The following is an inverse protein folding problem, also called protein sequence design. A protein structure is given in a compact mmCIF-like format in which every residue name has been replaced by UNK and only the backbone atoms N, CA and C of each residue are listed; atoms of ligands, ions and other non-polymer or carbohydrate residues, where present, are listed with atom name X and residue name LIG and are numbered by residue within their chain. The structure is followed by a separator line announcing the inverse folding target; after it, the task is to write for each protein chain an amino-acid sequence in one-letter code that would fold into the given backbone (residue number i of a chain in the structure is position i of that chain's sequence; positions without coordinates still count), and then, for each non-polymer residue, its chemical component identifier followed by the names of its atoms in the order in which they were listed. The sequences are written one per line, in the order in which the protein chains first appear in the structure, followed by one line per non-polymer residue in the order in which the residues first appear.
data_IF_364236883519
#
_entry.id   IF_364236883519
#
_cell.length_a   1.000
_cell.length_b   1.000
_cell.length_c   1.000
_cell.angle_alpha   90.00
_cell.angle_beta   90.00
_cell.angle_gamma   90.00
#
_symmetry.space_group_name_H-M   'P 1'
#
loop_
_entity.id
_entity.type
_entity.pdbx_description
1 polymer ?
#
# COMPACT_ATOMS: atom_id res chain seq x y z
N UNK A 1 76.33 -84.45 17.61
CA UNK A 1 76.39 -83.14 17.16
C UNK A 1 75.49 -83.05 16.43
N UNK A 2 74.90 -81.77 16.86
CA UNK A 2 73.15 -81.35 16.07
C UNK A 2 73.42 -79.70 15.93
N UNK A 3 72.99 -79.45 15.21
CA UNK A 3 73.33 -78.38 14.66
C UNK A 3 71.55 -77.70 14.28
N UNK A 4 71.48 -77.12 15.56
CA UNK A 4 69.69 -76.50 15.50
C UNK A 4 70.09 -75.50 14.38
N UNK A 5 68.97 -74.58 12.81
CA UNK A 5 69.15 -73.18 12.40
C UNK A 5 67.22 -72.70 12.91
N UNK A 6 68.01 -71.27 13.69
CA UNK A 6 67.12 -70.73 14.03
C UNK A 6 66.49 -69.97 12.75
N UNK A 7 65.45 -70.07 12.43
CA UNK A 7 64.91 -69.24 11.30
C UNK A 7 64.00 -68.31 12.01
N UNK A 8 64.48 -67.18 11.94
CA UNK A 8 63.48 -65.69 12.77
C UNK A 8 62.72 -65.48 11.60
N UNK A 9 61.26 -65.64 11.72
CA UNK A 9 60.47 -65.21 10.97
C UNK A 9 59.87 -63.50 11.06
N UNK A 10 60.41 -62.20 10.47
CA UNK A 10 60.66 -61.26 10.47
C UNK A 10 59.12 -61.01 10.01
N UNK A 11 58.17 -60.67 11.42
CA UNK A 11 56.47 -60.18 11.12
C UNK A 11 56.86 -58.84 10.56
N UNK A 12 56.74 -58.70 9.41
CA UNK A 12 56.51 -57.02 9.24
C UNK A 12 54.80 -56.73 9.40
N UNK A 13 55.15 -55.46 10.64
CA UNK A 13 53.76 -54.60 11.04
C UNK A 13 53.94 -53.43 9.44
N UNK A 14 52.56 -53.98 9.17
CA UNK A 14 52.20 -53.00 8.56
C UNK A 14 51.14 -52.14 9.11
N UNK A 15 51.45 -50.93 9.47
CA UNK A 15 51.01 -49.63 9.84
C UNK A 15 49.86 -49.23 8.72
N UNK A 16 48.65 -49.40 9.47
CA UNK A 16 47.36 -48.93 8.55
C UNK A 16 47.98 -47.55 7.79
N UNK A 17 47.82 -47.56 6.44
CA UNK A 17 47.93 -46.69 5.35
C UNK A 17 46.41 -45.63 6.23
N UNK A 18 47.10 -44.75 6.48
CA UNK A 18 45.52 -43.79 6.79
C UNK A 18 45.01 -43.45 5.38
N UNK A 19 44.15 -44.36 5.52
CA UNK A 19 43.35 -43.74 3.59
C UNK A 19 42.67 -42.37 4.09
N UNK A 20 42.44 -41.73 3.12
CA UNK A 20 41.79 -40.57 2.85
C UNK A 20 40.38 -40.73 3.42
N UNK A 21 39.71 -39.82 3.86
CA UNK A 21 38.40 -40.42 4.30
C UNK A 21 37.09 -40.26 3.22
N UNK A 22 36.91 -40.66 2.42
CA UNK A 22 35.76 -40.97 1.05
C UNK A 22 34.95 -39.39 1.39
N UNK A 23 34.68 -38.43 0.26
CA UNK A 23 33.34 -38.07 0.50
C UNK A 23 32.96 -37.51 -0.88
N UNK A 24 31.76 -37.26 -0.70
CA UNK A 24 30.81 -36.60 -2.13
C UNK A 24 30.25 -34.81 -1.86
N UNK A 25 30.55 -34.36 -3.16
CA UNK A 25 30.08 -33.22 -2.81
C UNK A 25 28.50 -32.84 -2.50
N UNK A 26 28.24 -32.04 -1.65
CA UNK A 26 26.46 -31.66 -1.17
C UNK A 26 25.80 -30.92 -2.74
N UNK A 27 25.20 -31.52 -2.70
CA UNK A 27 24.04 -31.24 -4.34
C UNK A 27 23.92 -29.71 -4.60
N UNK A 28 23.04 -29.02 -3.50
CA UNK A 28 23.17 -27.87 -3.82
C UNK A 28 24.10 -27.07 -2.52
N UNK A 29 25.13 -26.18 -3.04
CA UNK A 29 26.44 -26.38 -2.42
C UNK A 29 26.33 -24.67 -2.48
N UNK A 30 25.96 -24.31 -0.75
CA UNK A 30 25.74 -23.23 -0.52
C UNK A 30 26.33 -22.50 1.11
N UNK A 31 27.17 -21.78 1.03
CA UNK A 31 27.96 -20.95 1.99
C UNK A 31 27.28 -20.29 2.87
N UNK A 32 27.11 -20.58 3.83
CA UNK A 32 26.22 -19.70 5.20
C UNK A 32 26.99 -18.89 5.72
N UNK A 33 28.67 -18.59 5.88
CA UNK A 33 29.17 -17.84 6.53
C UNK A 33 29.88 -16.60 5.19
N UNK A 34 31.19 -15.87 5.17
CA UNK A 34 31.73 -15.23 4.34
C UNK A 34 32.96 -15.88 3.84
N UNK A 35 32.74 -17.10 4.55
CA UNK A 35 34.28 -17.92 3.50
C UNK A 35 33.42 -19.48 3.20
N UNK A 36 33.36 -19.23 1.87
CA UNK A 36 33.64 -20.86 1.35
C UNK A 36 34.28 -22.40 2.22
N UNK A 37 33.58 -23.50 3.49
CA UNK A 37 34.36 -23.99 4.01
C UNK A 37 34.42 -25.55 3.63
N UNK A 38 35.24 -26.13 3.63
CA UNK A 38 35.26 -27.78 3.46
C UNK A 38 33.79 -28.29 3.99
N UNK A 39 33.08 -28.02 4.59
CA UNK A 39 31.82 -28.49 5.46
C UNK A 39 30.76 -28.18 4.49
N UNK A 40 30.80 -26.63 3.82
CA UNK A 40 29.64 -26.08 2.88
C UNK A 40 29.81 -26.81 1.55
N UNK A 41 30.77 -27.53 1.25
CA UNK A 41 31.36 -28.36 -0.35
C UNK A 41 30.66 -30.18 0.18
N UNK A 42 31.15 -30.28 1.20
CA UNK A 42 30.79 -32.21 1.40
C UNK A 42 30.37 -32.41 2.71
N UNK A 43 29.84 -31.54 3.25
CA UNK A 43 28.38 -31.88 4.43
C UNK A 43 28.97 -32.77 5.60
N UNK A 44 30.27 -32.20 5.66
CA UNK A 44 31.44 -32.95 6.85
C UNK A 44 31.43 -32.24 8.06
N UNK A 45 31.50 -33.01 9.10
CA UNK A 45 32.25 -32.02 10.52
C UNK A 45 33.29 -32.34 10.77
N UNK A 46 33.64 -31.55 11.90
CA UNK A 46 34.73 -31.73 12.68
C UNK A 46 36.27 -30.55 12.45
N UNK A 47 36.74 -30.51 12.44
CA UNK A 47 38.11 -29.48 12.85
C UNK A 47 38.23 -29.09 10.76
N UNK A 48 38.42 -29.95 10.50
CA UNK A 48 38.31 -30.22 8.54
C UNK A 48 37.41 -29.82 7.79
N UNK A 49 36.04 -29.51 8.26
CA UNK A 49 35.05 -28.81 7.96
C UNK A 49 35.01 -27.18 7.49
N UNK A 50 36.03 -26.59 8.82
CA UNK A 50 36.20 -25.45 9.35
C UNK A 50 37.00 -24.73 8.05
N UNK A 51 38.09 -25.17 7.35
CA UNK A 51 38.48 -25.34 5.84
C UNK A 51 38.14 -24.33 5.36
N UNK A 52 38.92 -23.13 5.14
CA UNK A 52 38.57 -22.46 4.01
C UNK A 52 38.80 -22.32 3.30
N UNK A 53 38.68 -22.31 2.08
CA UNK A 53 38.29 -22.83 0.55
C UNK A 53 38.58 -21.77 -0.39
N UNK A 54 37.64 -20.66 -0.34
CA UNK A 54 37.29 -19.00 -1.00
C UNK A 54 36.58 -18.25 0.12
N UNK A 55 36.69 -17.20 -0.56
CA UNK A 55 35.84 -15.74 0.02
C UNK A 55 34.41 -16.36 -0.63
N UNK A 56 33.51 -16.40 0.14
CA UNK A 56 31.88 -16.45 -0.42
C UNK A 56 31.51 -15.35 -1.19
N UNK A 57 30.67 -15.34 -2.01
CA UNK A 57 30.34 -14.34 -2.89
C UNK A 57 29.38 -13.66 -2.20
N UNK A 58 29.20 -12.30 -2.64
CA UNK A 58 28.04 -11.50 -2.32
C UNK A 58 26.58 -12.48 -2.10
N UNK A 59 26.21 -11.94 -1.28
CA UNK A 59 24.23 -12.40 -0.63
C UNK A 59 23.87 -12.54 -2.29
N UNK A 60 22.96 -13.43 -2.73
CA UNK A 60 22.23 -13.56 -4.16
C UNK A 60 23.34 -14.17 -5.09
N UNK A 61 24.50 -13.91 -5.06
CA UNK A 61 25.77 -13.96 -6.40
C UNK A 61 26.00 -15.65 -5.96
N UNK A 62 26.81 -15.94 -7.20
CA UNK A 62 27.73 -17.21 -7.52
C UNK A 62 28.45 -17.11 -7.57
N UNK A 63 30.16 -17.67 -7.33
CA UNK A 63 31.44 -18.13 -7.84
C UNK A 63 31.13 -19.10 -8.23
N UNK A 64 32.13 -19.51 -9.04
CA UNK A 64 32.66 -21.14 -9.44
C UNK A 64 33.92 -21.42 -9.10
N UNK A 65 34.29 -22.48 -8.32
CA UNK A 65 35.05 -23.11 -8.41
C UNK A 65 35.69 -24.11 -8.90
N UNK A 66 36.88 -24.17 -9.61
CA UNK A 66 37.49 -25.62 -10.47
C UNK A 66 37.63 -27.15 -9.64
N UNK A 67 36.57 -27.92 -10.26
CA UNK A 67 36.79 -29.36 -9.79
C UNK A 67 38.40 -29.85 -9.56
N UNK A 68 39.18 -29.66 -10.29
CA UNK A 68 40.36 -30.36 -10.26
C UNK A 68 41.46 -29.76 -9.07
N UNK A 69 41.41 -28.24 -8.98
CA UNK A 69 41.77 -27.34 -7.64
C UNK A 69 40.85 -28.22 -7.04
N UNK A 70 39.86 -28.19 -6.43
CA UNK A 70 38.94 -28.58 -5.15
C UNK A 70 39.39 -30.18 -4.71
N UNK A 71 39.48 -30.39 -5.84
CA UNK A 71 39.67 -32.05 -6.19
C UNK A 71 41.53 -32.28 -4.82
N UNK A 72 42.55 -31.29 -5.43
CA UNK A 72 43.84 -31.32 -4.65
C UNK A 72 43.71 -30.77 -3.50
N UNK A 73 43.01 -29.50 -3.52
CA UNK A 73 42.47 -29.18 -1.94
C UNK A 73 42.00 -29.84 -1.31
N UNK A 74 40.87 -30.33 -1.36
CA UNK A 74 40.49 -31.87 -0.91
C UNK A 74 41.65 -32.99 -0.01
N UNK A 75 42.30 -33.38 -0.96
CA UNK A 75 43.19 -34.67 -0.78
C UNK A 75 44.38 -34.09 -0.05
N UNK A 76 44.55 -32.74 0.06
CA UNK A 76 45.91 -31.77 1.23
C UNK A 76 45.16 -31.78 2.65
N UNK A 77 43.82 -32.06 2.41
CA UNK A 77 43.39 -32.04 3.79
C UNK A 77 42.57 -33.54 4.26
N UNK A 78 43.22 -34.81 3.74
CA UNK A 78 43.41 -36.16 3.78
C UNK A 78 41.41 -36.68 3.48
N UNK A 79 41.25 -36.01 2.54
CA UNK A 79 39.53 -35.76 1.84
C UNK A 79 39.50 -36.60 0.57
N UNK A 80 38.97 -37.37 0.23
CA UNK A 80 39.36 -38.69 -1.11
C UNK A 80 37.41 -38.00 -1.55
N UNK A 81 37.38 -36.80 -2.60
CA UNK A 81 36.63 -36.65 -3.69
C UNK A 81 37.18 -36.97 -5.07
N UNK A 82 36.17 -38.26 -5.10
CA UNK A 82 36.28 -39.21 -6.58
C UNK A 82 35.95 -38.59 -7.71
N UNK A 83 34.99 -37.24 -7.57
CA UNK A 83 34.12 -36.67 -8.65
C UNK A 83 34.00 -37.56 -10.04
N UNK A 84 33.20 -38.61 -9.29
CA UNK A 84 32.79 -39.66 -10.45
C UNK A 84 31.86 -39.19 -11.37
N UNK A 85 31.04 -37.97 -11.04
CA UNK A 85 30.29 -37.48 -11.76
C UNK A 85 31.41 -36.22 -13.54
N UNK A 86 32.22 -36.27 -12.98
CA UNK A 86 33.37 -35.38 -14.27
C UNK A 86 33.29 -34.04 -13.69
N UNK A 87 32.99 -33.47 -12.62
CA UNK A 87 32.23 -31.79 -12.98
C UNK A 87 33.91 -31.24 -13.20
N UNK A 88 33.77 -29.89 -13.84
CA UNK A 88 34.48 -29.39 -14.52
C UNK A 88 34.26 -28.24 -13.22
N UNK A 89 33.30 -26.96 -13.15
CA UNK A 89 33.12 -26.65 -12.45
C UNK A 89 32.41 -26.19 -11.42
N UNK A 90 32.14 -26.19 -10.00
CA UNK A 90 31.32 -26.39 -9.04
C UNK A 90 30.68 -24.82 -8.51
N UNK A 91 29.47 -24.68 -8.93
CA UNK A 91 28.72 -23.41 -8.47
C UNK A 91 28.74 -22.92 -6.71
N UNK A 92 28.69 -22.39 -6.12
CA UNK A 92 28.96 -21.93 -4.83
C UNK A 92 28.12 -20.67 -4.62
N UNK A 93 26.92 -20.72 -4.37
CA UNK A 93 26.09 -19.56 -3.92
C UNK A 93 26.11 -19.73 -2.51
N UNK A 94 26.20 -18.14 -2.37
CA UNK A 94 25.99 -17.59 -1.02
C UNK A 94 24.42 -17.88 -0.29
N UNK A 95 24.37 -18.42 1.10
CA UNK A 95 23.07 -18.27 1.59
C UNK A 95 22.26 -16.60 1.65
N UNK A 96 21.25 -16.60 1.45
CA UNK A 96 20.56 -15.01 1.63
C UNK A 96 18.87 -15.02 2.03
N UNK A 97 18.61 -14.43 2.18
CA UNK A 97 16.87 -13.82 2.03
C UNK A 97 16.97 -12.87 1.03
N UNK A 98 15.81 -13.02 0.27
CA UNK A 98 15.51 -11.89 -0.21
C UNK A 98 14.57 -10.88 0.40
N UNK A 99 14.74 -9.33 0.20
CA UNK A 99 14.47 -8.72 0.60
C UNK A 99 13.08 -7.55 -0.90
N UNK A 100 12.14 -8.54 -0.58
CA UNK A 100 10.83 -8.31 -1.70
C UNK A 100 11.27 -6.67 -2.32
N UNK A 101 10.25 -6.68 -3.43
CA UNK A 101 9.78 -5.24 -3.80
C UNK A 101 8.81 -4.57 -2.44
N UNK A 102 7.83 -5.46 -2.09
CA UNK A 102 6.72 -5.36 -0.88
C UNK A 102 7.42 -5.03 0.15
N UNK A 103 8.79 -5.66 0.76
CA UNK A 103 9.01 -5.17 1.81
C UNK A 103 9.65 -3.64 1.83
N UNK A 104 10.44 -3.26 0.37
CA UNK A 104 10.84 -2.06 0.76
C UNK A 104 9.80 -1.07 0.28
N UNK A 105 8.65 -1.19 -0.44
CA UNK A 105 7.49 -0.63 -0.53
C UNK A 105 7.09 -0.16 0.50
N UNK A 106 6.49 -1.73 1.45
CA UNK A 106 6.25 -1.10 3.04
C UNK A 106 6.84 -0.07 3.51
N UNK A 107 7.86 -0.61 3.69
CA UNK A 107 9.12 0.68 4.55
C UNK A 107 9.16 2.18 4.06
N UNK A 108 9.23 2.27 2.33
CA UNK A 108 8.86 3.42 2.08
C UNK A 108 7.69 4.25 2.20
N UNK A 109 6.65 3.42 2.15
CA UNK A 109 4.60 3.78 2.99
C UNK A 109 5.31 4.28 4.16
N UNK A 110 5.53 3.51 5.04
CA UNK A 110 5.78 3.77 6.35
C UNK A 110 6.89 5.45 6.50
N UNK A 111 7.94 5.54 5.79
CA UNK A 111 8.32 6.58 6.08
C UNK A 111 7.28 7.79 5.68
N UNK A 112 6.88 8.00 4.57
CA UNK A 112 6.52 8.90 3.80
C UNK A 112 4.99 8.49 5.08
N UNK A 113 4.11 8.46 5.38
CA UNK A 113 3.62 8.35 6.26
C UNK A 113 4.18 9.27 7.66
N UNK A 114 4.84 8.82 8.17
CA UNK A 114 5.87 9.48 9.27
C UNK A 114 6.20 11.12 9.09
N UNK A 115 6.38 11.65 7.40
CA UNK A 115 6.51 12.84 7.33
C UNK A 115 5.05 13.44 7.08
N UNK A 116 3.49 12.93 7.05
CA UNK A 116 2.66 13.50 7.71
C UNK A 116 1.90 13.63 6.53
N UNK A 117 1.96 13.26 5.41
CA UNK A 117 1.42 13.69 4.24
C UNK A 117 0.10 12.67 4.09
N UNK A 118 0.02 11.86 3.72
CA UNK A 118 -1.20 11.17 4.06
C UNK A 118 -0.80 9.45 4.83
N UNK A 119 -2.24 8.95 5.09
CA UNK A 119 -1.96 7.72 6.15
C UNK A 119 -1.18 6.24 5.59
N UNK A 120 -1.52 6.39 3.97
CA UNK A 120 -1.51 5.21 3.25
C UNK A 120 -0.55 6.17 1.74
N UNK A 121 0.36 5.09 1.43
CA UNK A 121 1.01 5.13 -0.22
C UNK A 121 1.02 3.83 -0.45
N UNK A 122 0.65 4.17 -1.98
CA UNK A 122 0.78 3.00 -3.43
C UNK A 122 1.82 3.51 -3.94
N UNK A 123 3.27 2.63 -3.63
CA UNK A 123 4.35 3.04 -4.38
C UNK A 123 4.20 1.89 -5.43
N UNK A 124 5.00 2.99 -6.33
CA UNK A 124 5.48 2.27 -8.10
C UNK A 124 7.08 2.45 -8.41
N UNK A 125 7.64 1.70 -8.10
CA UNK A 125 9.06 1.42 -8.74
C UNK A 125 9.43 1.96 -10.09
N UNK A 126 10.23 2.55 -10.55
CA UNK A 126 10.72 2.51 -11.81
C UNK A 126 11.42 1.44 -12.03
N UNK A 127 12.31 0.84 -11.54
CA UNK A 127 13.13 -0.53 -12.14
C UNK A 127 11.88 -1.72 -11.46
N UNK A 128 12.22 -2.55 -12.27
CA UNK A 128 10.78 -3.74 -12.50
C UNK A 128 11.34 -4.69 -11.86
N UNK A 129 12.37 -5.14 -11.49
CA UNK A 129 13.17 -5.99 -11.09
C UNK A 129 14.01 -5.79 -9.89
N UNK A 130 13.40 -4.96 -8.70
CA UNK A 130 14.54 -4.79 -7.80
C UNK A 130 14.35 -5.96 -7.15
N UNK A 131 15.69 -6.32 -6.50
CA UNK A 131 15.79 -7.57 -5.71
C UNK A 131 17.20 -7.31 -5.46
N UNK A 132 16.84 -6.94 -3.50
CA UNK A 132 17.74 -6.66 -3.13
C UNK A 132 18.37 -8.72 -1.81
N UNK A 133 19.16 -8.53 -1.59
CA UNK A 133 19.56 -9.95 -0.74
C UNK A 133 20.68 -9.89 0.54
N UNK A 134 20.27 -10.51 1.46
CA UNK A 134 20.89 -10.16 2.74
C UNK A 134 21.04 -11.31 2.84
N UNK A 135 22.51 -11.48 4.09
CA UNK A 135 22.66 -12.99 3.83
C UNK A 135 21.84 -13.47 5.22
N UNK A 136 21.94 -15.19 5.37
CA UNK A 136 21.13 -15.79 6.49
C UNK A 136 21.90 -15.17 7.97
N UNK A 137 20.68 -14.70 8.41
CA UNK A 137 21.15 -14.03 9.96
C UNK A 137 22.20 -12.57 9.76
N UNK A 138 21.96 -12.19 8.81
CA UNK A 138 22.29 -10.81 8.66
C UNK A 138 21.96 -9.75 10.34
N UNK A 139 22.85 -9.24 10.82
CA UNK A 139 22.48 -8.06 11.77
C UNK A 139 22.10 -6.94 11.66
N UNK A 140 21.39 -6.37 12.17
CA UNK A 140 20.75 -5.37 11.30
C UNK A 140 19.48 -5.37 10.75
N UNK A 141 18.56 -4.64 10.40
CA UNK A 141 17.12 -4.43 9.35
C UNK A 141 17.67 -3.70 8.46
N UNK A 142 17.23 -3.80 6.83
CA UNK A 142 17.12 -2.74 6.17
C UNK A 142 16.79 -1.52 6.60
N UNK A 143 17.61 -0.54 6.26
CA UNK A 143 17.83 0.62 6.55
C UNK A 143 17.25 1.55 5.32
N UNK A 144 16.78 3.12 5.39
CA UNK A 144 16.68 3.60 4.60
C UNK A 144 17.94 4.80 4.90
N UNK A 145 18.52 4.85 4.21
CA UNK A 145 19.86 5.60 4.75
C UNK A 145 19.41 7.36 4.52
N UNK A 146 19.10 7.44 3.57
CA UNK A 146 18.57 8.98 2.14
C UNK A 146 17.45 8.53 1.98
N UNK A 147 16.17 9.82 2.03
CA UNK A 147 14.82 9.60 1.25
C UNK A 147 14.60 11.05 0.92
N UNK A 148 14.37 11.43 -0.25
CA UNK A 148 13.96 12.70 -1.05
C UNK A 148 12.50 12.09 -1.97
N UNK A 149 11.61 12.42 -1.41
CA UNK A 149 10.20 12.82 -2.02
C UNK A 149 9.57 14.45 -2.75
N UNK A 150 9.13 14.06 -3.66
CA UNK A 150 8.25 15.76 -4.24
C UNK A 150 7.21 15.04 -4.37
N UNK A 151 6.50 16.19 -3.19
CA UNK A 151 4.94 15.67 -3.65
C UNK A 151 3.89 16.68 -4.85
N UNK A 152 4.84 17.04 -5.38
CA UNK A 152 4.00 17.74 -6.43
C UNK A 152 4.28 16.91 -7.75
N UNK A 153 5.33 16.33 -8.03
CA UNK A 153 5.71 14.98 -9.17
C UNK A 153 4.99 13.34 -8.51
N UNK A 154 4.72 13.44 -7.42
CA UNK A 154 4.88 12.17 -6.88
C UNK A 154 6.42 11.22 -6.80
N UNK A 155 7.25 12.11 -7.28
CA UNK A 155 8.61 11.02 -7.22
C UNK A 155 9.47 11.02 -5.73
N UNK A 156 9.73 9.97 -5.91
CA UNK A 156 10.67 9.38 -4.71
C UNK A 156 11.87 8.98 -5.32
N UNK A 157 12.95 9.32 -4.64
CA UNK A 157 14.60 8.26 -4.59
C UNK A 157 14.67 8.39 -2.97
N UNK A 158 15.18 6.68 -3.08
CA UNK A 158 15.75 6.24 -1.61
C UNK A 158 17.04 5.57 -1.43
N UNK A 159 17.99 5.94 -0.48
CA UNK A 159 19.47 5.11 -0.65
C UNK A 159 19.09 3.81 0.48
N UNK A 160 18.84 2.97 0.10
CA UNK A 160 18.72 1.79 0.78
C UNK A 160 20.03 0.66 1.16
N UNK A 161 20.55 0.59 2.17
CA UNK A 161 21.08 -0.32 2.74
C UNK A 161 20.60 -1.64 2.90
N UNK A 162 20.80 -2.58 2.59
CA UNK A 162 19.98 -4.05 2.92
C UNK A 162 19.88 -4.79 4.09
N UNK A 163 21.12 -4.78 4.40
CA UNK A 163 21.43 -4.92 5.80
C UNK A 163 22.89 -4.43 6.54
N UNK A 164 23.46 -4.32 7.70
CA UNK A 164 24.45 -3.69 8.05
C UNK A 164 25.35 -3.90 7.12
N UNK A 165 26.30 -2.94 6.65
CA UNK A 165 27.55 -3.16 6.19
C UNK A 165 27.46 -3.36 4.43
N UNK A 166 25.97 -3.41 4.00
CA UNK A 166 26.16 -4.12 2.83
C UNK A 166 26.10 -2.39 1.96
N UNK A 167 26.46 -2.71 0.61
CA UNK A 167 26.67 -1.58 -0.65
C UNK A 167 25.23 -0.81 -0.75
N UNK A 168 25.27 0.14 -0.64
CA UNK A 168 23.74 1.44 -0.63
C UNK A 168 23.11 1.01 -1.80
N UNK A 169 22.47 0.91 -1.97
CA UNK A 169 21.50 0.54 -3.65
C UNK A 169 20.33 1.72 -3.41
N UNK A 170 20.46 2.30 -4.84
CA UNK A 170 19.63 3.79 -4.75
C UNK A 170 18.40 2.74 -5.67
N UNK A 171 17.03 3.48 -5.28
CA UNK A 171 15.68 2.89 -5.59
C UNK A 171 15.05 4.23 -5.94
N UNK A 172 14.20 4.14 -7.08
CA UNK A 172 13.21 5.35 -7.27
C UNK A 172 11.65 5.18 -8.00
N UNK A 173 10.88 5.87 -8.01
CA UNK A 173 10.01 5.41 -8.26
C UNK A 173 9.05 6.56 -7.89
N UNK A 174 7.80 6.56 -7.98
CA UNK A 174 6.62 7.40 -7.02
C UNK A 174 5.64 6.56 -6.38
N UNK A 175 5.47 7.86 -5.39
CA UNK A 175 4.74 7.41 -4.20
C UNK A 175 3.10 7.91 -4.52
N UNK A 176 2.10 7.56 -4.63
CA UNK A 176 0.98 8.19 -4.70
C UNK A 176 0.28 8.26 -3.45
N UNK A 177 -0.36 9.26 -2.95
CA UNK A 177 -1.11 8.92 -1.66
C UNK A 177 -2.42 8.12 -1.83
N UNK A 178 -2.87 7.70 -0.92
CA UNK A 178 -4.24 7.13 -0.85
C UNK A 178 -4.92 7.73 0.18
N UNK A 179 -5.91 8.03 -0.12
CA UNK A 179 -7.25 8.78 0.89
C UNK A 179 -8.62 7.61 0.63
N UNK A 180 -8.92 7.72 1.81
CA UNK A 180 -9.95 6.79 2.62
C UNK A 180 -11.00 7.96 2.08
N UNK A 181 -11.92 7.58 0.89
CA UNK A 181 -13.13 7.88 0.41
C UNK A 181 -14.23 7.51 0.60
N UNK A 182 -15.66 8.21 0.80
CA UNK A 182 -16.83 7.94 0.80
C UNK A 182 -17.31 7.73 -0.86
N UNK A 183 -17.43 6.32 -0.88
CA UNK A 183 -18.51 5.65 -1.91
C UNK A 183 -19.77 5.22 -1.49
N UNK A 184 -20.78 4.83 -2.42
CA UNK A 184 -21.72 4.28 -2.26
C UNK A 184 -21.54 2.69 -2.59
N UNK A 185 -22.53 1.76 -1.64
CA UNK A 185 -22.40 0.41 -1.60
C UNK A 185 -23.65 -0.12 -2.96
N UNK A 186 -24.64 0.51 -3.42
CA UNK A 186 -25.22 0.44 -3.70
C UNK A 186 -25.51 1.64 -5.14
N UNK A 187 -26.30 1.10 -6.22
CA UNK A 187 -26.55 2.35 -6.74
C UNK A 187 -27.60 3.44 -6.17
N UNK A 188 -27.66 4.40 -6.75
CA UNK A 188 -28.63 5.61 -6.10
C UNK A 188 -29.02 6.69 -6.89
N UNK A 189 -30.57 6.66 -7.18
CA UNK A 189 -31.03 7.30 -8.42
C UNK A 189 -31.30 8.69 -8.26
N UNK A 190 -31.27 9.68 -9.08
CA UNK A 190 -31.33 10.93 -9.20
C UNK A 190 -32.93 11.25 -8.65
N UNK A 191 -32.66 11.72 -6.88
CA UNK A 191 -33.57 12.19 -6.45
C UNK A 191 -33.76 11.45 -5.05
N UNK A 192 -33.28 10.01 -4.82
CA UNK A 192 -33.04 9.50 -3.78
C UNK A 192 -32.01 10.08 -2.24
N UNK A 193 -32.29 9.83 -1.42
CA UNK A 193 -31.56 10.20 -0.23
C UNK A 193 -30.96 9.19 0.22
N UNK A 194 -29.50 9.84 0.44
CA UNK A 194 -28.46 8.63 0.60
C UNK A 194 -28.50 8.77 2.22
N UNK A 195 -28.60 7.63 2.50
CA UNK A 195 -28.50 7.27 3.86
C UNK A 195 -26.78 6.67 4.53
N UNK A 196 -26.98 6.62 5.96
CA UNK A 196 -25.37 5.92 6.45
C UNK A 196 -25.31 4.29 5.87
N UNK A 197 -26.20 3.57 5.27
CA UNK A 197 -25.66 2.39 5.31
C UNK A 197 -25.56 1.99 3.69
N UNK A 198 -25.74 3.67 2.94
CA UNK A 198 -25.27 3.43 1.69
C UNK A 198 -24.02 3.73 1.06
N UNK A 199 -22.96 4.03 2.66
CA UNK A 199 -22.23 4.41 2.99
C UNK A 199 -20.98 3.55 3.09
N UNK A 200 -19.78 3.29 2.04
CA UNK A 200 -19.08 2.06 2.55
C UNK A 200 -17.47 3.13 2.08
N UNK A 201 -16.23 2.73 2.62
CA UNK A 201 -14.84 3.86 2.57
C UNK A 201 -14.38 3.02 1.78
N UNK A 202 -13.80 3.58 0.36
CA UNK A 202 -12.91 2.75 -0.16
C UNK A 202 -11.25 3.31 -0.24
N UNK A 203 -10.00 3.25 -0.85
CA UNK A 203 -8.83 3.68 -0.97
C UNK A 203 -8.61 4.13 -1.86
N UNK A 204 -8.61 5.68 -2.47
CA UNK A 204 -8.50 5.64 -3.90
C UNK A 204 -7.46 6.77 -4.11
N UNK A 205 -6.13 6.69 -4.84
CA UNK A 205 -5.11 7.93 -4.75
C UNK A 205 -5.89 8.85 -5.27
N UNK A 206 -5.28 9.92 -4.46
CA UNK A 206 -5.57 11.03 -4.24
C UNK A 206 -5.20 11.91 -5.74
N UNK A 207 -4.41 11.59 -6.23
CA UNK A 207 -4.25 12.04 -7.95
C UNK A 207 -5.43 11.71 -9.05
N UNK A 208 -6.16 10.71 -8.53
CA UNK A 208 -8.02 10.42 -9.47
C UNK A 208 -8.83 11.12 -8.49
N UNK A 209 -8.75 11.08 -7.77
CA UNK A 209 -9.58 12.98 -6.88
C UNK A 209 -9.89 13.52 -7.72
N UNK A 210 -11.03 14.12 -8.01
CA UNK A 210 -11.25 15.57 -8.34
C UNK A 210 -11.09 16.29 -7.17
N UNK A 211 -10.67 17.15 -7.60
CA UNK A 211 -10.94 18.93 -6.56
C UNK A 211 -12.30 19.04 -5.60
N UNK A 212 -13.25 18.79 -6.05
CA UNK A 212 -14.90 18.34 -5.38
C UNK A 212 -15.48 17.26 -5.04
N UNK A 213 -14.17 16.38 -4.97
CA UNK A 213 -14.26 14.92 -4.23
C UNK A 213 -14.48 14.99 -2.39
N UNK A 214 -15.68 14.44 -2.32
CA UNK A 214 -16.25 14.46 -1.09
C UNK A 214 -15.17 13.45 0.03
N UNK A 215 -14.64 14.05 0.60
CA UNK A 215 -13.78 13.25 1.71
C UNK A 215 -14.05 12.64 3.35
N UNK A 216 -15.20 13.54 3.58
CA UNK A 216 -16.51 13.13 4.88
C UNK A 216 -17.45 12.72 4.33
N UNK A 217 -17.77 11.44 5.17
CA UNK A 217 -19.62 11.10 5.32
C UNK A 217 -20.47 11.80 5.76
N UNK A 218 -20.06 12.76 6.61
CA UNK A 218 -21.12 13.39 7.47
C UNK A 218 -21.93 14.22 6.89
N UNK A 219 -21.24 15.03 5.82
CA UNK A 219 -21.72 16.17 4.91
C UNK A 219 -22.87 15.41 3.80
N UNK A 220 -22.65 13.61 3.67
CA UNK A 220 -23.41 13.11 2.74
C UNK A 220 -24.77 12.80 2.94
N UNK A 221 -24.96 12.47 4.38
CA UNK A 221 -25.87 11.72 5.01
C UNK A 221 -26.79 12.50 5.14
N UNK A 222 -28.51 12.19 4.63
CA UNK A 222 -29.34 13.16 4.26
C UNK A 222 -29.65 13.77 3.04
N UNK A 223 -28.32 14.00 2.13
CA UNK A 223 -28.53 15.22 1.18
C UNK A 223 -29.16 13.61 -0.11
N UNK A 224 -29.57 14.76 -1.11
CA UNK A 224 -30.46 14.28 -2.24
C UNK A 224 -29.39 13.49 -3.34
N UNK A 225 -29.16 12.78 -4.06
CA UNK A 225 -28.66 12.37 -5.39
C UNK A 225 -29.39 13.38 -6.20
N UNK A 226 -28.31 13.98 -7.48
CA UNK A 226 -28.66 15.15 -8.16
C UNK A 226 -28.98 14.52 -9.41
N UNK A 227 -27.82 13.59 -9.61
CA UNK A 227 -28.15 12.30 -11.13
C UNK A 227 -28.25 11.02 -10.38
N UNK A 228 -27.93 10.39 -11.44
CA UNK A 228 -27.87 8.69 -10.73
C UNK A 228 -26.57 8.40 -10.52
N UNK A 229 -26.18 7.75 -9.21
CA UNK A 229 -24.56 7.59 -8.79
C UNK A 229 -24.90 6.36 -8.53
N UNK A 230 -23.44 5.59 -8.95
CA UNK A 230 -22.88 4.19 -9.23
C UNK A 230 -22.39 3.90 -7.95
N UNK A 231 -22.28 2.61 -7.49
CA UNK A 231 -21.94 1.88 -6.44
C UNK A 231 -20.00 2.51 -6.47
N UNK A 232 -19.23 2.20 -5.44
CA UNK A 232 -18.06 1.84 -5.59
C UNK A 232 -17.21 3.02 -6.49
N UNK A 233 -17.83 4.10 -6.67
CA UNK A 233 -17.04 5.29 -7.04
C UNK A 233 -17.04 6.47 -6.03
N UNK A 234 -16.46 7.39 -6.21
CA UNK A 234 -16.11 8.45 -5.12
C UNK A 234 -17.20 9.34 -5.24
N UNK A 235 -17.94 9.71 -4.22
CA UNK A 235 -18.99 11.02 -4.17
C UNK A 235 -17.87 12.31 -4.54
N UNK A 236 -18.98 13.09 -5.14
CA UNK A 236 -18.74 15.09 -5.37
C UNK A 236 -19.34 15.57 -5.36
N UNK A 237 -18.88 16.58 -4.55
CA UNK A 237 -20.38 17.91 -4.38
C UNK A 237 -21.06 17.82 -5.36
N UNK A 238 -20.47 17.91 -6.19
CA UNK A 238 -21.98 18.44 -7.65
C UNK A 238 -22.78 17.46 -7.72
N UNK A 239 -22.41 15.95 -7.04
CA UNK A 239 -23.58 15.29 -7.15
C UNK A 239 -24.68 15.35 -6.34
N UNK A 240 -24.51 15.85 -5.29
CA UNK A 240 -25.74 16.06 -3.89
C UNK A 240 -26.30 17.15 -4.37
N UNK A 241 -27.56 17.45 -3.80
CA UNK A 241 -27.72 18.85 -3.40
C UNK A 241 -28.64 18.54 -1.52
N UNK A 242 -29.10 19.11 -1.05
CA UNK A 242 -29.48 19.47 0.10
C UNK A 242 -31.03 18.89 -0.42
N UNK A 243 -31.74 18.14 0.39
CA UNK A 243 -33.28 17.49 -0.25
C UNK A 243 -34.12 18.76 -0.15
N UNK A 244 -34.81 18.83 -1.34
CA UNK A 244 -36.40 19.83 -1.47
C UNK A 244 -37.28 19.65 -0.05
N UNK A 245 -37.49 20.71 0.38
CA UNK A 245 -38.51 20.60 2.20
C UNK A 245 -39.67 21.05 1.40
N UNK A 246 -39.68 21.48 -0.03
CA UNK A 246 -41.02 21.56 -0.72
C UNK A 246 -40.49 21.57 -2.37
N UNK A 247 -41.07 20.50 -2.77
CA UNK A 247 -41.10 20.15 -4.10
C UNK A 247 -41.71 21.06 -5.04
N UNK A 248 -41.39 21.16 -6.49
CA UNK A 248 -41.63 21.91 -7.38
C UNK A 248 -44.27 21.53 -8.05
N UNK A 249 -45.02 21.68 -8.12
CA UNK A 249 -45.94 21.52 -7.63
C UNK A 249 -46.83 20.89 -6.31
N UNK A 250 -46.12 20.50 -5.41
CA UNK A 250 -46.34 19.96 -4.36
C UNK A 250 -47.49 21.03 -3.57
N UNK A 251 -48.14 20.41 -2.58
CA UNK A 251 -49.06 21.19 -1.77
C UNK A 251 -49.01 21.68 -0.73
N UNK A 252 -48.87 23.01 -0.64
CA UNK A 252 -47.55 23.29 0.48
C UNK A 252 -48.50 23.89 1.83
N UNK A 253 -48.41 24.15 2.97
CA UNK A 253 -49.23 24.81 4.18
C UNK A 253 -48.53 25.71 4.35
N UNK A 254 -48.35 27.33 4.04
CA UNK A 254 -48.24 28.52 4.22
C UNK A 254 -48.42 29.03 5.79
N UNK A 255 -47.66 29.31 6.49
CA UNK A 255 -47.90 29.96 7.60
C UNK A 255 -47.24 31.46 7.89
N UNK A 256 -48.05 32.38 8.60
CA UNK A 256 -47.61 33.80 8.51
C UNK A 256 -48.10 33.77 9.69
N UNK A 257 -46.91 34.69 10.68
CA UNK A 257 -47.00 34.99 11.94
C UNK A 257 -46.54 36.53 11.81
N UNK A 258 -47.35 37.00 12.95
CA UNK A 258 -47.02 38.30 13.40
C UNK A 258 -47.45 38.39 15.04
N UNK A 259 -47.05 39.20 15.93
CA UNK A 259 -47.34 39.08 17.02
C UNK A 259 -49.28 39.33 17.61
N UNK A 260 -49.69 38.23 17.73
CA UNK A 260 -50.90 37.59 18.12
C UNK A 260 -51.84 37.41 16.97
N UNK A 261 -50.88 36.76 16.09
CA UNK A 261 -51.85 36.70 14.63
C UNK A 261 -51.02 35.22 13.73
N UNK A 262 -51.81 34.35 13.69
CA UNK A 262 -51.48 33.28 13.09
C UNK A 262 -52.07 33.19 11.83
N UNK A 263 -52.23 33.75 10.82
CA UNK A 263 -52.75 32.74 9.59
C UNK A 263 -52.01 31.59 9.08
N UNK A 264 -53.10 31.21 8.23
CA UNK A 264 -52.36 29.20 7.59
C UNK A 264 -53.31 29.36 6.17
N UNK A 265 -52.63 29.17 5.18
CA UNK A 265 -53.38 29.33 4.31
C UNK A 265 -52.60 27.89 2.67
N UNK A 266 -53.40 27.22 2.47
CA UNK A 266 -52.92 26.28 1.61
C UNK A 266 -52.47 26.35 -0.11
N UNK A 267 -51.20 26.59 -0.35
CA UNK A 267 -50.64 26.80 -1.81
C UNK A 267 -50.30 25.46 -2.15
N UNK A 268 -50.03 25.86 -3.97
CA UNK A 268 -49.57 24.77 -4.34
C UNK A 268 -47.79 25.56 -5.12
N UNK A 269 -47.10 24.97 -4.85
CA UNK A 269 -45.51 25.28 -4.81
C UNK A 269 -44.98 25.46 -6.63
N UNK A 270 -44.83 26.70 -7.14
CA UNK A 270 -44.24 26.57 -8.64
C UNK A 270 -42.85 26.33 -8.64
N UNK A 271 -41.67 26.23 -7.55
CA UNK A 271 -40.64 26.04 -7.74
C UNK A 271 -40.25 24.97 -6.59
N UNK A 272 -39.40 24.51 -6.52
CA UNK A 272 -38.54 23.46 -5.43
C UNK A 272 -37.54 24.69 -4.50
N UNK A 273 -37.68 24.04 -3.58
CA UNK A 273 -36.56 24.59 -2.72
C UNK A 273 -35.98 23.87 -1.24
N UNK A 274 -35.02 23.80 -0.80
CA UNK A 274 -34.50 23.31 0.49
C UNK A 274 -35.21 24.65 1.63
N UNK A 275 -34.79 23.38 2.97
CA UNK A 275 -35.09 24.24 4.50
C UNK A 275 -34.68 25.68 4.05
N UNK A 276 -35.04 26.55 4.42
CA UNK A 276 -34.33 27.87 4.30
C UNK A 276 -33.99 28.57 3.16
N UNK A 277 -34.69 28.23 2.26
CA UNK A 277 -34.84 28.96 0.55
C UNK A 277 -36.19 29.68 0.37
N UNK A 278 -35.96 30.38 -0.11
CA UNK A 278 -37.40 31.39 -1.30
C UNK A 278 -37.83 30.32 -1.98
N UNK A 279 -39.29 29.99 -1.69
CA UNK A 279 -40.48 29.39 -2.79
C UNK A 279 -41.38 30.29 -3.53
N UNK A 280 -41.31 30.06 -4.68
CA UNK A 280 -42.48 30.89 -4.83
C UNK A 280 -44.00 30.22 -5.01
N UNK A 281 -45.29 30.25 -4.35
CA UNK A 281 -46.60 29.50 -4.07
C UNK A 281 -47.60 30.22 -4.35
N UNK A 282 -48.45 29.58 -5.26
CA UNK A 282 -49.63 30.35 -5.39
C UNK A 282 -50.62 29.40 -4.42
N UNK A 283 -51.27 30.68 -3.89
CA UNK A 283 -52.40 30.38 -2.61
C UNK A 283 -53.91 29.85 -3.16
N UNK A 284 -54.16 28.87 -3.13
CA UNK A 284 -55.17 28.15 -3.74
C UNK A 284 -56.95 28.78 -3.62
N UNK A 285 -56.81 29.41 -2.64
CA UNK A 285 -57.87 30.51 -2.20
C UNK A 285 -58.05 31.65 -2.67
N UNK A 286 -57.16 32.53 -3.09
CA UNK A 286 -56.77 33.96 -3.92
C UNK A 286 -56.18 33.66 -4.94
N UNK A 287 -55.46 32.41 -5.76
CA UNK A 287 -55.29 32.50 -6.77
C UNK A 287 -53.75 33.28 -7.20
N UNK A 288 -53.31 34.22 -6.01
CA UNK A 288 -52.30 34.97 -6.01
C UNK A 288 -50.53 34.30 -5.67
N UNK A 289 -49.99 34.90 -6.30
CA UNK A 289 -48.37 33.82 -6.11
C UNK A 289 -48.16 34.66 -4.99
N UNK A 290 -47.50 34.01 -3.96
CA UNK A 290 -46.93 34.52 -2.49
C UNK A 290 -45.25 33.97 -2.69
N UNK A 291 -44.60 34.84 -1.83
CA UNK A 291 -43.02 34.34 -1.39
C UNK A 291 -43.06 33.73 -0.28
N UNK A 292 -42.70 32.76 0.05
CA UNK A 292 -42.16 32.05 1.21
C UNK A 292 -41.21 31.28 1.20
N UNK A 293 -40.28 31.31 2.96
CA UNK A 293 -39.33 30.52 2.99
C UNK A 293 -39.67 29.22 3.62
N UNK A 294 -38.92 28.30 2.88
CA UNK A 294 -39.78 26.49 2.94
C UNK A 294 -38.79 26.46 4.18
N UNK A 295 -39.97 25.79 5.07
CA UNK A 295 -39.70 25.79 7.01
C UNK A 295 -39.48 24.15 6.64
N UNK A 296 -39.73 23.46 6.28
CA UNK A 296 -39.69 21.58 5.86
C UNK A 296 -40.76 21.60 5.64
N UNK A 297 -40.59 19.78 5.47
CA UNK A 297 -41.61 19.22 4.47
C UNK A 297 -43.24 19.61 4.20
N UNK A 298 -43.70 19.98 2.79
CA UNK A 298 -44.71 20.72 2.47
C UNK A 298 -45.09 22.08 3.69
N UNK A 299 -43.92 22.66 4.21
CA UNK A 299 -44.45 23.75 5.38
C UNK A 299 -43.68 24.84 4.41
N UNK A 300 -44.43 25.79 4.54
CA UNK A 300 -43.57 27.48 4.27
C UNK A 300 -44.13 28.39 4.80
N UNK A 301 -43.06 29.31 5.59
CA UNK A 301 -42.98 30.78 6.37
C UNK A 301 -43.18 31.85 5.68
N UNK A 302 -44.20 32.65 5.30
CA UNK A 302 -43.78 34.35 4.84
C UNK A 302 -43.06 35.35 5.90
N UNK A 303 -41.91 35.61 5.59
CA UNK A 303 -41.67 36.91 6.42
C UNK A 303 -41.85 38.04 5.51
N UNK A 304 -42.42 39.06 6.77
CA UNK A 304 -42.63 40.40 6.42
C UNK A 304 -41.46 41.20 5.58
N UNK A 305 -41.07 40.99 4.56
CA UNK A 305 -40.32 42.19 3.90
C UNK A 305 -40.60 43.01 4.04
N UNK A 306 -40.34 43.93 4.78
CA UNK A 306 -40.65 45.17 5.67
C UNK A 306 -40.10 46.43 5.18
N UNK A 307 -39.26 46.54 3.46
CA UNK A 307 -39.31 47.57 2.56
C UNK A 307 -39.41 47.11 1.26
N UNK A 308 -40.36 47.53 1.07
CA UNK A 308 -40.59 48.89 -0.37
C UNK A 308 -42.19 49.02 -0.28
N UNK A 309 -42.51 49.48 0.28
CA UNK A 309 -44.02 50.77 0.15
C UNK A 309 -43.44 51.82 0.47
N UNK A 310 -42.51 52.53 -0.46
CA UNK A 310 -42.65 54.00 -0.95
C UNK A 310 -42.03 54.01 -2.02
N UNK A 311 -42.56 54.90 -2.75
CA UNK A 311 -43.36 55.67 -3.18
C UNK A 311 -44.47 55.66 -4.41
N UNK A 312 -45.73 56.09 -4.62
CA UNK A 312 -46.63 56.04 -5.32
C UNK A 312 -47.40 57.79 -5.05
N UNK A 313 -47.46 58.78 -6.13
CA UNK A 313 -48.52 59.74 -5.30
C UNK A 313 -47.55 61.16 -4.41
N UNK A 314 -46.96 61.90 -5.40
CA UNK A 314 -46.98 63.23 -5.66
C UNK A 314 -46.52 63.90 -7.21
N UNK A 315 -47.56 64.12 -8.22
CA UNK A 315 -48.51 65.04 -8.16
C UNK A 315 -48.27 66.08 -9.07
N UNK A 316 -49.34 65.72 -10.22
CA UNK A 316 -49.08 67.08 -11.51
C UNK A 316 -48.95 68.36 -11.42
N UNK A 317 -48.45 68.72 -12.39
CA UNK A 317 -48.20 70.21 -12.68
C UNK A 317 -47.32 71.07 -12.36
#
# INVERSE_FOLDING_TARGET
MIRAALIATALAVSAPALAAQPVTLAGDVSAAGDTVTLGDLFGIDGEVSMAAVARAPAPGETIYLEAGWLQAFAAGHDLDWANAGGLQRIAVKRESRQITADEISAMIADELSLAGGADTYEITFAQRDIAFYAPNGARGDTRILRFDYNGQTNAFAAEIEPYAGAPVQRVSGRAFASLEVPALSRAVSSGQIITESDIIWTATRADRLRQDAVLDASGLIGMQAKRSLRPGEPLREYDIKRPAAVEKGSLVTVFYQKPGLTLTARGRALEEGAKGEVVRIVNLSSNRTIEAVAAGPGKAVVRDNTYLTASLEQGAF
#
